data_IF_834912728252
#
_entry.id   IF_834912728252
#
_cell.length_a   1.000
_cell.length_b   1.000
_cell.length_c   1.000
_cell.angle_alpha   90.00
_cell.angle_beta   90.00
_cell.angle_gamma   90.00
#
_symmetry.space_group_name_H-M   'P 1'
#
loop_
_entity.id
_entity.type
_entity.pdbx_description
1 polymer ?
#
# COMPACT_ATOMS: atom_id res chain seq x y z
N UNK A 1 -42.78 7.37 2.38
CA UNK A 1 -42.99 6.73 3.70
C UNK A 1 -42.22 5.81 3.47
N UNK A 2 -41.61 5.47 4.78
CA UNK A 2 -40.35 4.12 4.43
C UNK A 2 -42.15 3.10 5.66
N UNK A 3 -41.30 1.40 5.09
CA UNK A 3 -41.57 0.35 6.22
C UNK A 3 -41.07 -0.72 5.45
N UNK A 4 -40.04 -1.53 6.23
CA UNK A 4 -38.71 -1.79 7.49
C UNK A 4 -39.32 -3.29 7.48
N UNK A 5 -38.52 -3.48 8.06
CA UNK A 5 -38.32 -5.33 8.38
C UNK A 5 -39.62 -6.27 8.77
N UNK A 6 -39.45 -7.21 8.03
CA UNK A 6 -40.32 -8.34 8.56
C UNK A 6 -38.76 -9.60 8.75
N UNK A 7 -38.62 -9.86 9.74
CA UNK A 7 -37.88 -11.02 10.43
C UNK A 7 -39.16 -11.96 11.53
N UNK A 8 -38.57 -12.84 10.84
CA UNK A 8 -39.56 -14.18 11.24
C UNK A 8 -38.98 -15.88 10.52
N UNK A 9 -38.48 -16.32 11.22
CA UNK A 9 -38.11 -17.92 11.31
C UNK A 9 -39.12 -18.80 10.41
N UNK A 10 -37.76 -19.32 9.38
CA UNK A 10 -37.90 -21.14 9.68
C UNK A 10 -38.71 -22.09 9.53
N UNK A 11 -38.39 -22.79 8.30
CA UNK A 11 -37.59 -24.35 8.62
C UNK A 11 -37.63 -24.56 6.75
N UNK A 12 -36.55 -24.75 6.14
CA UNK A 12 -36.49 -26.06 6.04
C UNK A 12 -36.97 -27.29 5.52
N UNK A 13 -36.38 -27.49 4.01
CA UNK A 13 -35.68 -29.00 3.45
C UNK A 13 -35.35 -28.80 2.01
N UNK A 14 -33.79 -29.35 2.32
CA UNK A 14 -33.25 -30.46 1.08
C UNK A 14 -32.48 -29.83 0.38
N UNK A 15 -31.29 -29.84 0.55
CA UNK A 15 -29.80 -30.27 -0.15
C UNK A 15 -29.32 -30.68 0.52
N UNK A 16 -28.55 -31.86 0.29
CA UNK A 16 -27.09 -32.29 0.69
C UNK A 16 -25.62 -32.23 -0.19
N UNK A 17 -24.75 -32.62 0.66
CA UNK A 17 -23.82 -31.72 1.22
C UNK A 17 -22.77 -30.62 0.33
N UNK A 18 -21.93 -29.95 1.07
CA UNK A 18 -21.19 -29.16 0.53
C UNK A 18 -19.45 -30.39 0.69
N UNK A 19 -19.50 -30.44 -0.75
CA UNK A 19 -17.93 -31.14 -0.94
C UNK A 19 -17.03 -30.57 -0.88
N UNK A 20 -16.68 -30.14 0.37
CA UNK A 20 -15.58 -29.37 0.36
C UNK A 20 -14.30 -29.83 0.12
N UNK A 21 -14.15 -29.15 -0.50
CA UNK A 21 -12.39 -29.14 -1.54
C UNK A 21 -11.53 -29.77 -0.78
N UNK A 22 -10.55 -30.35 -0.46
CA UNK A 22 -9.96 -30.87 0.31
C UNK A 22 -8.07 -30.16 0.24
N UNK A 23 -8.47 -29.62 -1.03
CA UNK A 23 -7.48 -27.88 -1.53
C UNK A 23 -7.71 -26.98 -0.77
N UNK A 24 -9.19 -27.00 -0.88
CA UNK A 24 -9.52 -25.07 -0.23
C UNK A 24 -9.21 -25.60 1.69
N UNK A 25 -9.64 -26.82 2.21
CA UNK A 25 -9.06 -26.81 3.21
C UNK A 25 -7.90 -26.80 3.48
N UNK A 26 -6.81 -27.15 2.78
CA UNK A 26 -5.18 -26.89 3.20
C UNK A 26 -5.06 -25.70 2.91
N UNK A 27 -5.34 -24.96 2.08
CA UNK A 27 -5.05 -23.54 1.79
C UNK A 27 -5.53 -22.56 2.81
N UNK A 28 -7.12 -22.85 2.99
CA UNK A 28 -7.12 -22.27 4.70
C UNK A 28 -6.53 -22.72 6.12
N UNK A 29 -6.40 -23.43 5.78
CA UNK A 29 -5.25 -23.60 7.11
C UNK A 29 -4.40 -23.04 7.29
N UNK A 30 -3.69 -23.46 5.67
CA UNK A 30 -2.15 -22.48 5.74
C UNK A 30 -2.32 -21.30 6.18
N UNK A 31 -3.48 -20.23 5.44
CA UNK A 31 -3.79 -19.14 5.41
C UNK A 31 -4.06 -18.55 7.30
N UNK A 32 -4.22 -19.57 8.21
CA UNK A 32 -4.96 -19.46 9.08
C UNK A 32 -3.38 -19.98 10.48
N UNK A 33 -2.40 -20.54 9.87
CA UNK A 33 -1.01 -20.80 9.93
C UNK A 33 -0.19 -19.37 9.85
N UNK A 34 -0.49 -18.75 8.71
CA UNK A 34 0.15 -17.63 8.59
C UNK A 34 -0.76 -16.64 9.45
N UNK A 35 -1.80 -16.23 9.41
CA UNK A 35 -2.29 -14.90 10.42
C UNK A 35 -1.80 -15.17 11.33
N UNK A 36 -1.91 -15.98 11.98
CA UNK A 36 -0.76 -16.64 13.95
C UNK A 36 0.00 -15.97 13.91
N UNK A 37 1.08 -15.76 12.62
CA UNK A 37 2.18 -14.85 13.04
C UNK A 37 2.62 -13.58 13.09
N UNK A 38 2.16 -13.29 12.00
CA UNK A 38 1.25 -11.73 11.46
C UNK A 38 1.02 -10.99 13.04
N UNK A 39 -0.17 -11.74 13.65
CA UNK A 39 -0.28 -10.78 14.99
C UNK A 39 0.30 -11.45 15.99
N UNK A 40 1.35 -11.93 16.57
CA UNK A 40 2.33 -11.60 17.32
C UNK A 40 3.42 -10.58 17.35
N UNK A 41 2.94 -9.61 18.15
CA UNK A 41 3.62 -8.06 18.50
C UNK A 41 5.12 -8.68 18.60
N UNK A 42 5.82 -8.97 18.12
CA UNK A 42 6.92 -9.12 18.38
C UNK A 42 8.67 -8.95 17.85
N UNK A 43 8.25 -8.54 17.01
CA UNK A 43 9.24 -7.70 15.19
C UNK A 43 9.76 -6.30 16.35
N UNK A 44 10.08 -5.89 17.72
CA UNK A 44 10.75 -4.35 17.72
C UNK A 44 11.25 -4.39 19.38
N UNK A 45 12.13 -5.65 19.16
CA UNK A 45 12.96 -4.66 19.94
C UNK A 45 14.97 -5.96 19.88
N UNK A 46 15.39 -5.66 18.97
CA UNK A 46 17.23 -5.99 19.11
C UNK A 46 17.45 -5.22 17.81
N UNK A 47 17.44 -3.75 18.07
CA UNK A 47 18.93 -3.37 17.35
C UNK A 47 19.51 -2.69 18.88
N UNK A 48 20.84 -2.97 18.31
CA UNK A 48 22.21 -3.11 18.97
C UNK A 48 23.36 -4.01 20.14
N UNK A 49 24.08 -4.25 18.92
CA UNK A 49 25.52 -4.82 19.36
C UNK A 49 26.10 -5.91 17.78
N UNK A 50 26.65 -5.82 16.73
CA UNK A 50 28.09 -5.18 17.16
C UNK A 50 29.00 -6.17 16.56
N UNK A 51 29.73 -6.03 15.68
CA UNK A 51 31.30 -6.69 15.41
C UNK A 51 31.15 -7.76 13.93
N UNK A 52 31.53 -6.86 13.38
CA UNK A 52 32.55 -7.76 12.07
C UNK A 52 33.88 -8.30 12.92
N UNK A 53 33.55 -9.69 12.65
CA UNK A 53 34.82 -10.24 12.41
C UNK A 53 34.90 -11.65 11.04
N UNK A 54 35.87 -11.14 10.10
CA UNK A 54 36.19 -12.11 9.28
C UNK A 54 37.75 -12.92 10.47
N UNK A 55 36.85 -14.35 9.57
CA UNK A 55 38.31 -15.46 9.49
C UNK A 55 37.58 -16.61 8.76
N UNK A 56 38.36 -17.55 7.47
CA UNK A 56 38.44 -18.21 6.62
C UNK A 56 39.48 -19.07 6.74
N UNK A 57 39.48 -20.84 6.31
CA UNK A 57 39.04 -21.49 6.72
C UNK A 57 39.44 -22.57 7.31
N UNK A 58 39.17 -24.42 7.45
CA UNK A 58 40.07 -24.98 6.50
C UNK A 58 39.18 -25.91 6.12
N UNK A 59 40.06 -26.19 4.84
CA UNK A 59 39.52 -27.49 4.02
C UNK A 59 39.32 -28.59 4.16
N UNK A 60 38.45 -29.26 4.00
CA UNK A 60 38.81 -30.74 3.35
C UNK A 60 37.73 -30.89 1.83
N UNK A 61 38.54 -31.22 1.03
CA UNK A 61 38.00 -31.29 -0.24
C UNK A 61 37.50 -32.59 -0.73
N UNK A 62 36.58 -32.72 -1.69
CA UNK A 62 36.44 -33.64 -2.43
C UNK A 62 35.25 -33.86 -3.37
N UNK A 63 35.89 -33.10 -5.04
CA UNK A 63 36.02 -32.85 -5.91
C UNK A 63 34.97 -34.17 -5.93
N UNK A 64 33.74 -33.86 -7.62
CA UNK A 64 33.57 -34.87 -8.29
C UNK A 64 32.16 -34.57 -8.74
N UNK A 65 31.69 -33.52 -9.56
CA UNK A 65 30.26 -33.85 -10.46
C UNK A 65 29.73 -34.54 -10.46
N UNK A 66 28.45 -34.70 -10.08
CA UNK A 66 27.73 -35.98 -10.46
C UNK A 66 26.08 -35.47 -10.03
N UNK A 67 25.81 -35.20 -11.28
CA UNK A 67 24.30 -34.93 -11.52
C UNK A 67 23.21 -35.86 -11.26
N UNK A 68 23.27 -36.39 -10.30
CA UNK A 68 22.02 -36.77 -9.41
C UNK A 68 20.30 -36.57 -10.95
N UNK A 69 20.61 -37.26 -11.71
CA UNK A 69 19.13 -36.84 -12.36
C UNK A 69 18.43 -37.39 -11.77
N UNK A 70 17.00 -36.94 -11.40
CA UNK A 70 16.12 -38.21 -10.38
C UNK A 70 15.44 -38.67 -11.29
N UNK A 71 15.60 -39.85 -11.40
CA UNK A 71 14.97 -40.82 -12.41
C UNK A 71 13.47 -40.64 -12.16
N UNK A 72 13.08 -39.82 -12.51
CA UNK A 72 11.49 -39.69 -13.02
C UNK A 72 11.04 -40.00 -14.24
N UNK A 73 11.15 -41.55 -14.53
CA UNK A 73 10.86 -41.98 -15.88
C UNK A 73 10.21 -43.24 -15.49
N UNK A 74 9.16 -43.77 -14.81
CA UNK A 74 8.84 -45.36 -14.70
C UNK A 74 8.31 -45.57 -16.26
N UNK A 75 8.88 -46.31 -17.43
CA UNK A 75 8.61 -46.46 -18.15
C UNK A 75 9.82 -47.47 -18.96
N UNK A 76 10.17 -48.80 -18.97
CA UNK A 76 10.50 -49.55 -20.12
C UNK A 76 10.55 -50.86 -19.39
N UNK A 77 9.05 -51.59 -19.75
CA UNK A 77 8.87 -52.91 -19.65
C UNK A 77 9.43 -53.07 -21.29
N UNK A 78 10.34 -53.63 -21.02
CA UNK A 78 11.29 -54.42 -22.67
C UNK A 78 10.90 -55.84 -22.36
N UNK A 79 9.60 -55.80 -23.05
CA UNK A 79 8.96 -57.35 -23.10
C UNK A 79 9.60 -57.48 -24.76
N UNK A 80 10.83 -58.74 -24.88
CA UNK A 80 10.84 -59.34 -25.72
C UNK A 80 10.12 -59.21 -27.04
N UNK A 81 10.59 -59.10 -28.19
CA UNK A 81 10.70 -59.04 -29.77
C UNK A 81 9.65 -60.35 -30.12
N UNK A 82 8.69 -60.19 -30.06
CA UNK A 82 7.30 -61.23 -31.11
C UNK A 82 7.16 -60.89 -32.33
N UNK A 83 6.47 -61.40 -33.43
CA UNK A 83 6.51 -60.91 -34.49
C UNK A 83 5.26 -59.89 -34.66
N UNK A 84 5.41 -58.58 -34.75
CA UNK A 84 4.32 -57.61 -35.22
C UNK A 84 3.54 -57.18 -34.24
N UNK A 85 4.28 -55.98 -33.80
CA UNK A 85 3.54 -54.95 -33.00
C UNK A 85 2.77 -54.25 -33.76
N UNK A 86 1.69 -54.89 -34.62
CA UNK A 86 0.68 -54.06 -35.52
C UNK A 86 -0.58 -54.07 -34.33
N UNK A 87 -0.34 -54.61 -33.18
CA UNK A 87 -1.89 -54.14 -32.67
C UNK A 87 -0.96 -53.08 -31.59
N UNK A 88 0.35 -52.42 -31.05
CA UNK A 88 0.16 -51.70 -30.76
C UNK A 88 0.24 -50.59 -31.62
N UNK A 89 0.61 -50.39 -33.09
CA UNK A 89 0.43 -49.60 -33.89
C UNK A 89 -0.66 -49.01 -34.52
N UNK A 90 -1.53 -50.40 -34.66
CA UNK A 90 -2.95 -49.88 -34.57
C UNK A 90 -3.39 -48.89 -33.50
N UNK A 91 -3.26 -49.57 -32.25
CA UNK A 91 -4.16 -49.19 -31.22
C UNK A 91 -3.75 -47.50 -30.66
N UNK A 92 -2.53 -47.24 -31.11
CA UNK A 92 -1.45 -46.16 -30.94
C UNK A 92 -2.27 -45.06 -32.08
N UNK A 93 -2.61 -45.60 -33.80
CA UNK A 93 -3.25 -44.85 -34.68
C UNK A 93 -4.49 -44.82 -34.15
N UNK A 94 -5.35 -45.96 -33.99
CA UNK A 94 -6.39 -45.72 -32.78
C UNK A 94 -6.83 -44.66 -31.70
N UNK A 95 -5.97 -44.45 -31.06
CA UNK A 95 -6.31 -43.40 -30.16
C UNK A 95 -5.65 -42.11 -30.42
N UNK A 96 -4.66 -42.22 -31.71
CA UNK A 96 -4.86 -40.74 -33.09
C UNK A 96 -6.10 -40.66 -33.49
N UNK A 97 -6.69 -41.35 -34.21
CA UNK A 97 -8.06 -41.46 -34.59
C UNK A 97 -9.05 -40.94 -33.83
N UNK A 98 -9.24 -41.57 -32.54
CA UNK A 98 -10.03 -41.09 -30.84
C UNK A 98 -9.37 -40.37 -30.50
N UNK A 99 -8.97 -39.44 -30.71
CA UNK A 99 -8.81 -38.14 -30.03
C UNK A 99 -10.57 -37.62 -29.72
N UNK A 100 -11.83 -38.45 -28.37
CA UNK A 100 -12.51 -38.28 -28.32
C UNK A 100 -12.90 -36.20 -29.17
N UNK A 101 -13.83 -36.03 -30.09
CA UNK A 101 -14.19 -34.48 -30.30
C UNK A 101 -14.61 -33.54 -28.69
N UNK A 102 -15.24 -34.26 -27.91
CA UNK A 102 -15.46 -33.83 -26.45
C UNK A 102 -14.08 -33.03 -25.74
N UNK A 103 -12.78 -34.29 -25.97
CA UNK A 103 -11.26 -34.04 -25.40
C UNK A 103 -10.56 -33.12 -25.84
N UNK A 104 -11.00 -32.65 -27.40
CA UNK A 104 -10.26 -31.16 -28.12
C UNK A 104 -10.95 -30.33 -27.49
N UNK A 105 -12.27 -30.45 -27.64
CA UNK A 105 -13.00 -29.32 -26.82
C UNK A 105 -12.86 -28.52 -25.85
N UNK A 106 -12.50 -29.89 -24.84
CA UNK A 106 -12.32 -29.70 -23.06
C UNK A 106 -10.84 -28.75 -23.32
N UNK A 107 -10.07 -29.52 -24.06
CA UNK A 107 -8.54 -28.57 -23.84
C UNK A 107 -8.13 -27.40 -24.65
N UNK A 108 -9.63 -27.34 -25.93
CA UNK A 108 -9.50 -25.71 -26.06
C UNK A 108 -10.28 -24.96 -25.23
N UNK A 109 -11.37 -25.10 -24.67
CA UNK A 109 -11.88 -24.65 -23.47
C UNK A 109 -11.15 -24.24 -22.03
N UNK A 110 -9.98 -25.44 -21.77
CA UNK A 110 -9.30 -24.99 -20.93
C UNK A 110 -8.14 -23.74 -20.89
N UNK A 111 -7.72 -24.08 -21.82
CA UNK A 111 -6.67 -23.23 -22.74
C UNK A 111 -6.97 -21.80 -22.91
N UNK A 112 -8.69 -21.81 -23.92
CA UNK A 112 -9.10 -20.41 -23.41
C UNK A 112 -9.57 -19.57 -22.05
N UNK A 113 -9.85 -20.40 -21.03
CA UNK A 113 -9.97 -20.20 -19.85
C UNK A 113 -8.84 -19.42 -19.01
N UNK A 114 -7.67 -20.38 -19.30
CA UNK A 114 -6.67 -19.99 -18.74
C UNK A 114 -6.00 -18.84 -19.47
N UNK A 115 -6.11 -18.01 -21.03
CA UNK A 115 -5.80 -17.49 -21.56
C UNK A 115 -6.48 -16.21 -21.28
N UNK A 116 -7.81 -16.40 -20.87
CA UNK A 116 -8.68 -15.24 -20.33
C UNK A 116 -8.43 -14.77 -18.73
N UNK A 117 -7.85 -15.79 -18.21
CA UNK A 117 -7.44 -15.55 -16.60
C UNK A 117 -5.91 -14.40 -16.59
N UNK A 118 -4.90 -15.32 -17.38
CA UNK A 118 -3.84 -14.24 -17.86
C UNK A 118 -3.88 -12.93 -18.09
N UNK A 119 -5.00 -13.03 -19.05
CA UNK A 119 -4.93 -11.91 -19.68
C UNK A 119 -5.67 -10.83 -18.81
N UNK A 120 -6.99 -10.97 -18.03
CA UNK A 120 -7.72 -10.60 -16.76
C UNK A 120 -6.35 -10.20 -16.02
N UNK A 121 -5.74 -10.81 -15.36
CA UNK A 121 -4.85 -10.58 -14.53
C UNK A 121 -3.50 -9.70 -14.82
N UNK A 122 -3.31 -9.29 -16.18
CA UNK A 122 -2.19 -8.68 -16.73
C UNK A 122 -2.90 -6.92 -17.32
N UNK A 123 -4.10 -6.77 -16.97
CA UNK A 123 -5.47 -6.41 -17.37
C UNK A 123 -4.84 -4.79 -15.76
N UNK A 124 -5.24 -6.08 -14.77
CA UNK A 124 -5.65 -5.31 -13.47
C UNK A 124 -4.01 -4.99 -12.85
N UNK A 125 -2.98 -5.81 -13.28
CA UNK A 125 -1.86 -5.36 -13.10
C UNK A 125 -1.13 -4.11 -13.91
N UNK A 126 -2.06 -3.77 -15.13
CA UNK A 126 -1.27 -2.48 -15.21
C UNK A 126 -2.35 -1.25 -14.85
N UNK A 127 -3.92 -1.75 -14.72
CA UNK A 127 -4.72 -0.74 -14.17
C UNK A 127 -4.05 -0.03 -12.44
N UNK A 128 -3.67 -1.17 -11.59
CA UNK A 128 -3.09 -0.86 -10.36
C UNK A 128 -2.14 -0.24 -10.80
N UNK A 129 -0.77 -0.48 -11.58
CA UNK A 129 0.56 0.41 -12.00
C UNK A 129 -0.19 1.71 -12.34
N UNK A 130 -0.90 2.18 -13.10
CA UNK A 130 -1.60 3.19 -13.34
C UNK A 130 -1.97 3.89 -12.46
N UNK A 131 -2.85 3.44 -11.20
CA UNK A 131 -3.45 3.93 -10.32
C UNK A 131 -2.30 4.39 -9.33
N UNK A 132 -1.36 3.69 -8.95
CA UNK A 132 -0.55 4.21 -8.50
C UNK A 132 0.75 5.59 -8.91
N UNK A 133 1.01 5.46 -10.33
CA UNK A 133 1.22 6.41 -11.03
C UNK A 133 0.36 7.31 -11.05
N UNK A 134 -0.60 7.50 -11.33
CA UNK A 134 -2.08 8.52 -11.29
C UNK A 134 -1.71 9.28 -9.75
N UNK A 135 -1.45 8.55 -8.59
CA UNK A 135 -1.76 8.69 -7.62
C UNK A 135 -0.08 9.77 -7.28
N UNK A 136 0.96 8.74 -7.57
CA UNK A 136 1.85 9.80 -7.91
C UNK A 136 2.07 11.20 -7.99
N UNK A 137 1.53 11.10 -9.21
CA UNK A 137 1.23 12.49 -9.91
C UNK A 137 0.62 13.65 -9.19
N UNK A 138 -0.67 13.02 -8.30
CA UNK A 138 -1.27 13.81 -7.62
C UNK A 138 -0.98 14.22 -6.76
N UNK A 139 -0.52 13.18 -6.01
CA UNK A 139 0.60 13.67 -4.51
C UNK A 139 1.70 15.31 -5.13
N UNK A 140 2.18 14.83 -6.77
CA UNK A 140 3.24 16.04 -6.71
C UNK A 140 2.69 17.36 -7.22
N UNK A 141 1.49 17.64 -7.74
CA UNK A 141 0.56 18.27 -7.92
C UNK A 141 -0.23 19.12 -6.68
N UNK A 142 -0.21 18.08 -5.61
CA UNK A 142 -1.06 18.50 -4.60
C UNK A 142 0.27 19.77 -3.41
N UNK A 143 1.54 18.63 -3.61
CA UNK A 143 2.81 19.53 -2.91
C UNK A 143 2.88 20.82 -3.12
N UNK A 144 2.90 21.06 -4.92
CA UNK A 144 3.24 22.26 -5.68
C UNK A 144 2.30 23.08 -5.12
N UNK A 145 0.72 23.01 -5.51
CA UNK A 145 -0.39 23.65 -4.91
C UNK A 145 -0.27 24.04 -3.86
N UNK A 146 0.15 23.48 -2.71
CA UNK A 146 0.58 23.70 -1.06
C UNK A 146 1.22 24.68 -1.28
N UNK A 147 2.55 24.50 -1.30
CA UNK A 147 3.41 25.43 -1.99
C UNK A 147 3.02 26.64 -2.29
N UNK A 148 2.53 26.65 -3.53
CA UNK A 148 1.77 27.96 -3.98
C UNK A 148 1.31 28.57 -3.44
N UNK A 149 0.24 28.11 -2.59
CA UNK A 149 -0.55 28.65 -1.38
C UNK A 149 -0.05 29.32 -0.57
N UNK A 150 0.94 28.29 0.04
CA UNK A 150 2.01 29.44 1.28
C UNK A 150 2.64 30.75 0.83
N UNK A 151 3.14 30.18 -0.44
CA UNK A 151 4.00 31.26 -0.81
C UNK A 151 2.82 32.37 -1.32
N UNK A 152 1.70 32.55 -1.73
CA UNK A 152 0.62 33.49 -1.97
C UNK A 152 0.24 34.24 -0.26
N UNK A 153 0.22 33.30 0.03
CA UNK A 153 -0.63 33.49 1.65
C UNK A 153 0.75 34.56 2.07
N UNK A 154 1.91 33.86 2.28
CA UNK A 154 3.12 34.81 2.65
C UNK A 154 3.30 36.27 1.88
N UNK A 155 2.96 36.25 0.69
CA UNK A 155 3.18 37.23 0.05
C UNK A 155 1.88 38.37 0.62
N UNK A 156 0.62 37.90 0.74
CA UNK A 156 -0.26 38.73 1.03
C UNK A 156 -0.51 39.31 2.63
N UNK A 157 -0.09 38.19 3.33
CA UNK A 157 0.41 38.65 4.74
C UNK A 157 1.30 39.59 4.92
N UNK A 158 2.32 39.59 3.78
CA UNK A 158 3.35 40.77 3.69
C UNK A 158 2.85 41.94 3.68
N UNK A 159 2.02 42.07 2.70
CA UNK A 159 1.44 42.90 1.78
C UNK A 159 0.52 44.03 2.79
N UNK A 160 -0.44 43.28 3.57
CA UNK A 160 -1.21 43.12 4.33
C UNK A 160 -1.13 44.16 5.69
N UNK A 161 0.75 43.22 5.94
CA UNK A 161 1.37 44.24 7.04
C UNK A 161 1.78 44.86 6.99
N UNK A 162 2.31 45.45 5.75
CA UNK A 162 3.03 46.69 5.03
C UNK A 162 2.07 48.00 5.06
N UNK A 163 0.59 47.52 4.13
CA UNK A 163 -0.18 47.98 3.97
C UNK A 163 -0.63 48.71 5.38
N UNK A 164 -0.98 47.80 6.46
CA UNK A 164 -1.37 48.48 7.95
C UNK A 164 -0.37 48.72 8.62
N UNK A 165 1.17 48.93 8.32
CA UNK A 165 2.24 49.97 8.69
C UNK A 165 2.30 51.32 7.74
N UNK A 166 2.09 51.01 6.22
CA UNK A 166 2.62 52.76 5.80
C UNK A 166 1.40 53.53 5.98
N UNK A 167 -0.13 53.18 6.67
CA UNK A 167 -1.21 53.82 7.22
C UNK A 167 -0.88 55.44 7.40
N UNK A 168 0.08 56.58 7.10
CA UNK A 168 0.43 57.53 7.32
C UNK A 168 -0.75 58.65 7.13
N UNK A 169 -1.77 57.98 8.03
CA UNK A 169 -2.85 58.99 8.46
C UNK A 169 -2.62 59.75 9.71
N UNK A 170 -2.35 61.52 9.53
CA UNK A 170 -2.05 61.78 10.75
C UNK A 170 -2.82 61.86 12.10
N UNK A 171 -1.93 61.70 13.54
CA UNK A 171 -2.82 61.35 13.99
C UNK A 171 -3.15 59.53 14.65
N UNK A 172 -2.56 58.61 14.01
CA UNK A 172 -2.51 57.52 14.00
C UNK A 172 -1.39 56.99 14.76
N UNK A 173 -0.10 57.72 15.34
CA UNK A 173 1.15 57.19 14.85
C UNK A 173 1.18 55.83 16.37
N UNK A 174 0.38 56.78 17.61
CA UNK A 174 0.33 55.93 18.60
C UNK A 174 -0.13 54.85 18.82
N UNK A 175 -1.25 54.69 17.68
CA UNK A 175 -1.89 53.45 17.34
C UNK A 175 -1.13 52.63 16.83
N UNK A 176 -0.36 52.93 15.37
CA UNK A 176 1.10 51.72 15.20
C UNK A 176 1.86 51.84 16.40
N UNK A 177 2.46 52.51 17.24
CA UNK A 177 3.09 51.58 18.67
C UNK A 177 2.54 51.13 19.26
N UNK A 178 1.23 51.44 19.26
CA UNK A 178 0.81 50.53 20.32
C UNK A 178 0.12 49.15 19.82
N UNK A 179 0.33 48.74 18.45
CA UNK A 179 0.22 47.55 17.69
C UNK A 179 0.98 46.62 17.48
N UNK A 180 2.49 47.52 18.27
CA UNK A 180 3.94 46.61 17.71
C UNK A 180 4.07 46.23 19.59
N UNK A 181 3.07 46.51 20.37
CA UNK A 181 3.45 46.63 21.41
C UNK A 181 2.54 45.20 22.37
N UNK A 182 3.70 43.99 22.90
CA UNK A 182 2.48 43.47 23.68
C UNK A 182 2.15 44.29 25.17
N UNK A 183 0.95 43.95 25.03
CA UNK A 183 0.27 44.55 26.73
C UNK A 183 -0.82 43.67 27.48
N UNK A 184 -0.01 42.21 26.80
CA UNK A 184 -1.03 41.00 27.40
C UNK A 184 -0.25 40.61 28.92
N UNK A 185 -0.76 41.10 29.90
CA UNK A 185 0.08 41.26 31.01
C UNK A 185 0.76 39.58 31.24
N UNK A 186 0.22 38.51 30.54
CA UNK A 186 0.52 37.11 30.78
C UNK A 186 1.79 36.40 29.80
N UNK A 187 2.35 37.23 28.74
CA UNK A 187 3.53 37.32 28.19
C UNK A 187 4.72 38.08 28.70
N UNK A 188 4.17 39.06 29.76
CA UNK A 188 5.39 39.76 30.16
C UNK A 188 6.25 39.14 30.98
N UNK A 189 7.15 38.25 30.46
CA UNK A 189 8.32 37.74 30.64
C UNK A 189 9.58 38.22 31.55
N UNK A 190 9.36 39.66 31.30
CA UNK A 190 10.54 40.77 31.93
C UNK A 190 10.82 40.99 33.11
N UNK A 191 12.54 40.76 33.42
CA UNK A 191 12.69 41.56 34.84
C UNK A 191 12.28 42.55 35.51
N UNK A 192 12.07 43.66 34.40
CA UNK A 192 12.27 44.81 34.71
C UNK A 192 10.48 45.55 34.66
N UNK A 193 10.04 46.23 35.66
CA UNK A 193 8.70 46.87 35.84
C UNK A 193 8.48 48.12 34.63
N UNK A 194 7.70 47.53 33.73
CA UNK A 194 7.32 48.23 32.55
C UNK A 194 6.10 49.01 32.29
N UNK A 195 5.38 48.70 33.79
CA UNK A 195 3.90 49.45 33.63
C UNK A 195 3.99 50.80 33.53
N UNK A 196 4.67 51.57 34.02
CA UNK A 196 4.57 52.99 33.50
C UNK A 196 4.29 52.87 32.38
N UNK A 197 5.29 52.79 31.45
CA UNK A 197 5.97 53.01 30.41
C UNK A 197 4.49 52.24 29.48
N UNK A 198 3.71 50.80 29.86
CA UNK A 198 2.78 50.42 29.36
C UNK A 198 1.93 51.49 29.55
N UNK A 199 1.66 51.96 30.21
CA UNK A 199 0.53 52.75 31.15
C UNK A 199 0.48 54.62 30.35
N UNK A 200 1.84 54.75 29.78
CA UNK A 200 2.35 55.96 29.35
C UNK A 200 1.71 55.45 27.62
N UNK A 201 1.96 54.57 26.61
CA UNK A 201 1.55 54.20 25.58
C UNK A 201 -0.11 53.86 25.51
N UNK A 202 -0.39 53.65 26.39
CA UNK A 202 -1.80 53.28 26.41
C UNK A 202 -2.52 54.47 26.20
N UNK A 203 -2.00 55.46 27.38
CA UNK A 203 -2.69 56.87 27.07
C UNK A 203 -2.48 57.50 26.03
N UNK A 204 -1.54 57.32 25.40
CA UNK A 204 -1.01 58.25 23.81
C UNK A 204 -1.89 57.28 23.05
N UNK A 205 -2.34 55.62 22.81
CA UNK A 205 -3.21 55.25 22.05
C UNK A 205 -4.77 56.61 22.34
N UNK A 206 -5.02 56.48 23.43
CA UNK A 206 -6.32 56.76 23.49
C UNK A 206 -6.90 58.23 24.01
N UNK A 207 -5.91 59.04 23.82
CA UNK A 207 -5.72 60.44 23.60
C UNK A 207 -4.39 61.04 22.76
N UNK A 208 -4.49 61.08 21.84
CA UNK A 208 -3.68 61.18 20.76
C UNK A 208 -2.91 62.68 21.29
N UNK A 209 -1.69 63.36 21.34
CA UNK A 209 -1.39 64.41 21.11
C UNK A 209 -2.06 65.71 20.22
N UNK A 210 -2.68 66.57 20.63
CA UNK A 210 -2.91 67.45 19.98
C UNK A 210 -1.99 68.15 19.37
N UNK A 211 -1.68 68.60 18.48
CA UNK A 211 -0.73 69.35 17.61
C UNK A 211 -1.03 70.76 17.36
#
# INVERSE_FOLDING_TARGET
MADDFGFFSSSDNGAPPTDDDPAAAFLAQQESEIAGIENDEGFGALEGAGQVQEDSPPQSNYDGFGVEAATVNGDMFQETNGPTDGYAAIASADLQRQEPESLRKWREEQKARLEELDSASKVEEAEWRERAKKELEDWHLHQSDQMEKNKANNRASEEAFLNEGDEDTPGSEWERVARLCDFNPKTSKQSKDVSRMRSVLISLKQTPLVR
#
